data_IF_748552156952
#
_entry.id   IF_748552156952
#
_cell.length_a   1.000
_cell.length_b   1.000
_cell.length_c   1.000
_cell.angle_alpha   90.00
_cell.angle_beta   90.00
_cell.angle_gamma   90.00
#
_symmetry.space_group_name_H-M   'P 1'
#
loop_
_entity.id
_entity.type
_entity.pdbx_description
1 polymer ?
#
# COMPACT_ATOMS: atom_id res chain seq x y z
N UNK A 1 0.89 -31.37 0.12
CA UNK A 1 -0.46 -30.64 -0.04
C UNK A 1 0.12 -29.52 0.26
N UNK A 2 0.08 -28.40 -0.91
CA UNK A 2 -0.26 -27.14 -0.65
C UNK A 2 -1.68 -26.69 -0.04
N UNK A 3 -1.80 -25.90 0.17
CA UNK A 3 -3.41 -25.78 1.56
C UNK A 3 -4.08 -24.90 0.23
N UNK A 4 -5.35 -25.37 0.47
CA UNK A 4 -6.48 -24.68 -0.81
C UNK A 4 -6.79 -23.85 -0.55
N UNK A 5 -6.21 -22.86 0.11
CA UNK A 5 -6.58 -21.30 0.34
C UNK A 5 -5.68 -20.01 -0.68
N UNK A 6 -4.78 -20.66 -1.28
CA UNK A 6 -3.82 -19.65 -2.01
C UNK A 6 -4.59 -18.89 -3.00
N UNK A 7 -5.41 -19.57 -3.54
CA UNK A 7 -6.42 -18.88 -4.71
C UNK A 7 -7.72 -18.05 -4.11
N UNK A 8 -7.61 -18.44 -2.71
CA UNK A 8 -8.95 -17.00 -2.17
C UNK A 8 -8.26 -16.12 -2.32
N UNK A 9 -7.18 -15.89 -2.21
CA UNK A 9 -6.36 -14.61 -1.73
C UNK A 9 -5.81 -13.82 -2.78
N UNK A 10 -6.14 -13.24 -3.92
CA UNK A 10 -5.39 -13.28 -5.05
C UNK A 10 -5.88 -10.90 -4.67
N UNK A 11 -6.81 -10.51 -3.66
CA UNK A 11 -6.80 -9.27 -3.29
C UNK A 11 -5.54 -9.42 -2.38
N UNK A 12 -5.20 -10.05 -1.43
CA UNK A 12 -3.99 -10.17 -0.20
C UNK A 12 -3.00 -10.55 -0.88
N UNK A 13 -3.08 -11.08 -2.05
CA UNK A 13 -1.86 -10.93 -2.81
C UNK A 13 -1.72 -9.22 -3.71
N UNK A 14 -2.45 -8.92 -4.11
CA UNK A 14 -1.98 -7.52 -4.12
C UNK A 14 -1.48 -6.46 -3.15
N UNK A 15 -2.12 -6.90 -2.35
CA UNK A 15 -1.55 -5.77 -0.86
C UNK A 15 -0.64 -5.88 -0.50
N UNK A 16 0.24 -7.66 -0.37
CA UNK A 16 1.53 -7.94 0.10
C UNK A 16 2.40 -7.24 -1.50
N UNK A 17 2.25 -8.01 -2.30
CA UNK A 17 3.13 -7.04 -3.05
C UNK A 17 3.20 -5.45 -3.19
N UNK A 18 1.77 -4.60 -2.54
CA UNK A 18 1.74 -3.25 -2.65
C UNK A 18 3.04 -3.54 -1.29
N UNK A 19 3.15 -4.35 -0.04
CA UNK A 19 4.22 -4.18 0.78
C UNK A 19 5.51 -4.43 0.08
N UNK A 20 5.81 -5.60 -0.44
CA UNK A 20 7.03 -5.69 -1.23
C UNK A 20 7.58 -4.67 -2.00
N UNK A 21 6.64 -3.83 -2.92
CA UNK A 21 7.49 -2.53 -3.77
C UNK A 21 7.67 -1.54 -3.03
N UNK A 22 6.78 -1.89 -1.87
CA UNK A 22 7.05 -0.62 -0.83
C UNK A 22 8.20 -0.49 0.14
N UNK A 23 8.55 -1.51 0.16
CA UNK A 23 9.91 -1.87 0.55
C UNK A 23 10.98 -2.27 0.18
N UNK A 24 11.13 -2.55 -0.99
CA UNK A 24 12.31 -2.02 -2.20
C UNK A 24 12.43 -1.35 -2.85
N UNK A 25 11.54 -0.10 -3.18
CA UNK A 25 11.70 0.90 -3.98
C UNK A 25 12.36 2.23 -3.33
N UNK A 26 12.00 2.39 -1.99
CA UNK A 26 12.78 3.58 -0.79
C UNK A 26 14.06 2.68 -0.80
N UNK A 27 14.25 1.13 -0.66
CA UNK A 27 15.46 1.08 -0.81
C UNK A 27 16.73 1.05 -2.00
N UNK A 28 15.92 1.28 -2.92
CA UNK A 28 17.29 1.35 -4.34
C UNK A 28 17.47 3.38 -4.25
N UNK A 29 16.20 4.06 -3.78
CA UNK A 29 16.10 5.47 -3.46
C UNK A 29 16.85 5.82 -2.52
N UNK A 30 17.07 5.08 -1.34
CA UNK A 30 18.10 5.15 -0.01
C UNK A 30 19.95 5.20 -0.73
N UNK A 31 20.09 3.83 -1.62
CA UNK A 31 21.42 3.77 -1.98
C UNK A 31 22.09 4.90 -2.67
N UNK A 32 20.47 5.44 -3.71
CA UNK A 32 21.26 6.86 -4.29
C UNK A 32 21.12 8.24 -3.84
N UNK A 33 20.37 8.14 -2.31
CA UNK A 33 20.33 9.46 -1.66
C UNK A 33 21.80 9.16 -0.52
N UNK A 34 22.44 8.10 -0.20
CA UNK A 34 23.63 8.25 0.21
C UNK A 34 25.02 8.20 -0.95
N UNK A 35 24.99 7.97 -2.01
CA UNK A 35 25.63 7.99 -2.76
C UNK A 35 25.89 9.43 -2.93
N UNK A 36 24.70 10.11 -3.56
CA UNK A 36 24.65 11.68 -3.90
C UNK A 36 24.87 12.59 -2.33
N UNK A 37 24.48 11.95 -1.62
CA UNK A 37 25.34 12.80 -0.10
C UNK A 37 26.34 12.68 -0.03
N UNK A 38 26.86 11.78 -0.21
CA UNK A 38 28.61 11.41 0.06
C UNK A 38 29.43 12.64 -0.29
N UNK A 39 30.55 12.89 0.59
CA UNK A 39 31.51 13.74 0.53
C UNK A 39 32.49 13.69 -1.06
N UNK A 40 32.52 12.09 -0.95
CA UNK A 40 33.69 11.92 -2.54
C UNK A 40 32.80 12.44 -3.38
N UNK A 41 31.47 12.29 -3.61
CA UNK A 41 30.65 12.86 -4.80
C UNK A 41 30.63 14.35 -5.01
N UNK A 42 31.22 14.55 -6.23
CA UNK A 42 31.04 15.70 -6.88
C UNK A 42 29.96 16.00 -8.12
N UNK A 43 28.72 16.29 -8.15
CA UNK A 43 28.24 16.38 -9.23
C UNK A 43 28.42 17.13 -10.72
N UNK A 44 28.75 16.44 -11.76
CA UNK A 44 28.99 16.82 -13.25
C UNK A 44 28.23 16.42 -14.28
N UNK A 45 28.60 16.76 -15.66
CA UNK A 45 27.37 15.87 -16.14
C UNK A 45 28.66 15.10 -17.11
N UNK A 46 28.32 13.91 -17.45
CA UNK A 46 28.66 12.36 -17.92
C UNK A 46 29.37 12.07 -16.75
N UNK A 47 28.92 11.72 -15.69
CA UNK A 47 28.93 10.67 -14.74
C UNK A 47 29.76 10.12 -15.01
N UNK A 48 31.01 9.20 -14.25
CA UNK A 48 31.36 8.24 -14.39
C UNK A 48 30.73 6.90 -14.10
N UNK A 49 31.16 5.62 -15.00
CA UNK A 49 30.34 4.58 -14.57
C UNK A 49 29.35 4.60 -13.17
N UNK A 50 30.85 4.12 -12.53
CA UNK A 50 30.76 3.85 -10.74
C UNK A 50 30.08 4.80 -10.11
N UNK A 51 30.05 6.27 -10.65
CA UNK A 51 28.37 7.26 -10.34
C UNK A 51 27.36 7.25 -10.62
N UNK A 52 27.18 6.83 -12.00
CA UNK A 52 26.41 6.55 -12.62
C UNK A 52 24.89 5.59 -12.11
N UNK A 53 25.09 4.06 -11.85
CA UNK A 53 24.29 3.25 -11.15
C UNK A 53 23.81 3.75 -9.81
N UNK A 54 24.70 3.87 -8.96
CA UNK A 54 24.45 4.25 -7.37
C UNK A 54 23.63 5.62 -7.42
N UNK A 55 24.14 6.72 -8.26
CA UNK A 55 23.12 8.12 -8.13
C UNK A 55 22.27 8.35 -9.09
N UNK A 56 21.98 7.35 -10.17
CA UNK A 56 21.17 7.96 -11.31
C UNK A 56 20.26 6.51 -11.44
N UNK A 57 20.79 5.00 -11.52
CA UNK A 57 19.95 4.13 -12.00
C UNK A 57 19.15 3.62 -10.62
N UNK A 58 19.77 3.48 -9.55
CA UNK A 58 19.09 3.00 -8.27
C UNK A 58 18.16 3.84 -7.89
N UNK A 59 18.20 5.14 -7.79
CA UNK A 59 16.94 5.76 -7.61
C UNK A 59 15.62 5.54 -8.94
N UNK A 60 16.02 5.77 -9.78
CA UNK A 60 15.18 5.29 -10.80
C UNK A 60 14.13 4.12 -10.69
N UNK A 61 15.04 3.24 -10.41
CA UNK A 61 14.80 1.71 -10.23
C UNK A 61 13.47 1.55 -9.16
N UNK A 62 14.31 2.59 -7.68
CA UNK A 62 14.01 2.85 -6.64
C UNK A 62 12.14 3.35 -7.12
N UNK A 63 11.89 4.63 -7.65
CA UNK A 63 11.29 5.37 -7.94
C UNK A 63 9.95 4.28 -8.89
N UNK A 64 10.56 3.67 -9.66
CA UNK A 64 9.30 2.73 -10.39
C UNK A 64 8.75 1.40 -9.52
N UNK A 65 9.59 1.00 -8.32
CA UNK A 65 9.05 0.01 -7.56
C UNK A 65 7.45 1.31 -6.35
N UNK A 66 8.21 2.33 -6.07
CA UNK A 66 7.43 3.07 -5.50
C UNK A 66 6.28 3.19 -5.80
N UNK A 67 6.44 3.81 -7.45
CA UNK A 67 5.31 4.40 -7.56
C UNK A 67 4.14 2.82 -7.71
N UNK A 68 4.51 1.22 -8.56
CA UNK A 68 4.16 0.27 -8.65
C UNK A 68 3.68 -0.10 -6.81
N UNK A 69 4.15 0.37 -6.34
CA UNK A 69 3.47 -0.05 -4.62
C UNK A 69 1.78 0.67 -4.45
N UNK A 70 2.15 1.82 -4.87
CA UNK A 70 0.98 2.70 -4.61
C UNK A 70 0.36 2.15 -6.01
N UNK A 71 0.28 1.93 -7.24
CA UNK A 71 -0.58 1.50 -7.79
C UNK A 71 -1.18 0.37 -7.09
N UNK A 72 -0.60 -0.61 -6.95
CA UNK A 72 -1.40 -2.02 -6.44
C UNK A 72 -2.03 -1.07 -4.47
N UNK A 73 -1.68 -0.38 -4.00
CA UNK A 73 -2.32 0.04 -2.93
C UNK A 73 -3.70 0.93 -3.35
N UNK A 74 -3.69 1.30 -4.71
CA UNK A 74 -5.19 1.13 -5.24
C UNK A 74 -6.25 0.35 -5.71
N UNK A 75 -5.26 -0.61 -6.28
CA UNK A 75 -6.10 -1.97 -6.95
C UNK A 75 -6.74 -2.51 -5.33
N UNK A 76 -5.99 -2.62 -4.69
CA UNK A 76 -6.07 -3.16 -3.08
C UNK A 76 -7.52 -2.49 -2.65
N UNK A 77 -7.40 -1.37 -2.81
CA UNK A 77 -8.55 -0.35 -2.54
C UNK A 77 -9.74 -0.67 -3.21
N UNK A 78 -9.70 -0.60 -4.52
CA UNK A 78 -10.68 -0.91 -5.72
C UNK A 78 -11.20 -2.84 -5.33
N UNK A 79 -10.50 -3.31 -4.46
CA UNK A 79 -10.99 -4.76 -4.88
C UNK A 79 -11.28 -5.47 -3.44
N UNK A 80 -11.76 -4.46 -2.20
CA UNK A 80 -11.88 -4.77 -0.79
C UNK A 80 -13.27 -5.55 -0.47
N UNK A 81 -14.19 -5.63 -1.85
CA UNK A 81 -15.18 -6.51 -1.91
C UNK A 81 -14.93 -7.73 -2.59
N UNK A 82 -13.85 -8.00 -3.41
CA UNK A 82 -13.20 -9.24 -4.11
C UNK A 82 -13.30 -10.09 -3.15
N UNK A 83 -13.38 -10.75 -2.24
CA UNK A 83 -13.74 -11.81 -1.36
C UNK A 83 -15.10 -12.03 -1.06
N UNK A 84 -15.81 -10.89 -1.10
CA UNK A 84 -17.56 -11.05 -0.91
C UNK A 84 -18.05 -11.69 -2.13
N UNK A 85 -17.78 -10.63 -3.23
CA UNK A 85 -18.18 -11.25 -4.78
C UNK A 85 -17.87 -12.59 -4.86
N UNK A 86 -16.83 -13.00 -4.76
CA UNK A 86 -16.11 -14.31 -5.10
C UNK A 86 -17.39 -15.11 -4.09
N UNK A 87 -17.42 -15.40 -3.04
CA UNK A 87 -18.36 -15.74 -1.90
C UNK A 87 -19.78 -15.52 -2.90
N UNK A 88 -20.58 -14.63 -2.89
CA UNK A 88 -21.82 -14.55 -3.91
C UNK A 88 -21.31 -15.61 -4.90
N UNK A 89 -20.24 -15.56 -5.91
CA UNK A 89 -20.17 -16.28 -6.73
C UNK A 89 -20.12 -17.92 -6.30
N UNK A 90 -19.65 -18.13 -5.45
CA UNK A 90 -19.50 -19.48 -4.73
C UNK A 90 -20.98 -20.29 -4.66
N UNK A 91 -21.48 -19.16 -3.82
CA UNK A 91 -23.10 -19.80 -3.38
C UNK A 91 -24.11 -19.37 -4.66
N UNK A 92 -24.10 -18.88 -5.31
CA UNK A 92 -25.38 -18.78 -6.85
C UNK A 92 -25.54 -20.06 -7.57
N UNK A 93 -24.99 -20.97 -6.93
CA UNK A 93 -25.52 -23.18 -7.78
C UNK A 93 -25.86 -22.21 -9.18
N UNK A 94 -26.23 -22.88 -9.68
CA UNK A 94 -26.71 -23.32 -11.34
C UNK A 94 -26.91 -22.03 -12.05
N UNK A 95 -27.00 -20.55 -11.56
CA UNK A 95 -27.09 -19.58 -12.38
C UNK A 95 -26.31 -18.39 -12.02
N UNK A 96 -25.28 -19.28 -12.14
CA UNK A 96 -23.46 -18.60 -11.79
C UNK A 96 -23.33 -17.92 -12.73
N UNK A 97 -22.95 -16.52 -12.66
CA UNK A 97 -22.40 -16.24 -13.80
C UNK A 97 -21.33 -16.05 -14.13
N UNK A 98 -20.22 -15.09 -15.18
CA UNK A 98 -18.80 -14.97 -14.99
C UNK A 98 -17.93 -15.06 -13.68
N UNK A 99 -16.77 -15.66 -13.41
CA UNK A 99 -16.32 -15.55 -12.41
C UNK A 99 -15.51 -13.95 -11.67
N UNK A 100 -15.71 -13.21 -11.02
CA UNK A 100 -15.18 -12.11 -10.61
C UNK A 100 -13.85 -12.61 -10.28
N UNK A 101 -13.03 -11.16 -11.49
CA UNK A 101 -11.82 -11.33 -11.67
C UNK A 101 -11.29 -9.21 -11.05
N UNK A 102 -10.16 -9.52 -10.06
CA UNK A 102 -9.46 -8.19 -9.93
C UNK A 102 -10.03 -7.29 -10.65
N UNK A 103 -10.24 -6.07 -10.29
CA UNK A 103 -11.17 -5.11 -10.93
C UNK A 103 -8.41 -3.84 -10.81
N UNK A 104 -8.09 -4.61 -12.16
CA UNK A 104 -6.79 -3.48 -11.92
C UNK A 104 -7.17 -1.98 -12.27
N UNK A 105 -7.86 -1.55 -13.17
CA UNK A 105 -8.82 -0.01 -13.35
C UNK A 105 -10.04 -0.11 -12.57
N UNK A 106 -10.67 1.20 -11.69
CA UNK A 106 -11.36 1.32 -11.28
C UNK A 106 -11.94 2.59 -10.93
N UNK A 107 -13.26 3.59 -11.33
CA UNK A 107 -13.60 4.53 -10.92
C UNK A 107 -14.26 4.41 -9.48
N UNK A 108 -13.72 4.79 -8.68
CA UNK A 108 -13.79 5.37 -7.09
C UNK A 108 -14.23 6.41 -6.84
N UNK A 109 -15.11 7.45 -6.80
CA UNK A 109 -15.08 9.03 -7.10
C UNK A 109 -15.37 9.23 -5.85
N UNK A 110 -16.31 8.34 -5.07
CA UNK A 110 -16.40 8.57 -3.72
C UNK A 110 -15.78 8.14 -2.52
N UNK A 111 -14.60 7.43 -2.57
CA UNK A 111 -14.10 6.53 -1.64
C UNK A 111 -12.42 7.26 -1.60
N UNK A 112 -12.24 7.97 -0.27
CA UNK A 112 -11.33 8.59 -0.26
C UNK A 112 -9.96 7.77 -0.14
N UNK A 113 -9.54 6.43 0.06
CA UNK A 113 -8.45 5.77 0.35
C UNK A 113 -7.99 5.79 -1.29
N UNK A 114 -9.46 5.11 -2.15
CA UNK A 114 -8.95 5.25 -3.59
C UNK A 114 -8.30 6.81 -4.47
N UNK A 115 -8.67 7.80 -3.98
CA UNK A 115 -7.98 8.90 -3.78
C UNK A 115 -6.39 9.05 -3.78
N UNK A 116 -6.74 8.71 -1.99
CA UNK A 116 -5.23 9.05 -1.97
C UNK A 116 -4.11 7.59 -2.44
N UNK A 117 -4.68 6.47 -2.52
CA UNK A 117 -3.74 6.00 -3.70
C UNK A 117 -3.94 6.17 -4.69
N UNK A 118 -4.55 6.95 -5.93
CA UNK A 118 -4.22 7.30 -6.93
C UNK A 118 -3.43 8.71 -7.02
N UNK A 119 -3.24 9.82 -5.77
CA UNK A 119 -2.53 10.61 -5.88
C UNK A 119 -0.89 10.05 -5.24
N UNK A 120 -0.94 9.04 -4.46
CA UNK A 120 0.23 8.44 -4.22
C UNK A 120 1.01 7.84 -5.29
N UNK A 121 0.36 7.38 -6.28
CA UNK A 121 0.62 6.77 -7.75
C UNK A 121 1.28 7.68 -8.80
N UNK A 122 0.16 8.74 -8.62
CA UNK A 122 0.50 9.85 -9.38
C UNK A 122 1.82 10.28 -9.21
N UNK A 123 2.31 10.65 -7.68
CA UNK A 123 3.18 11.17 -7.34
C UNK A 123 4.39 10.32 -7.35
N UNK A 124 4.48 9.17 -7.55
CA UNK A 124 5.35 8.46 -7.52
C UNK A 124 5.35 8.66 -9.41
N UNK A 125 4.83 8.30 -10.12
CA UNK A 125 4.85 8.28 -11.71
C UNK A 125 5.66 9.33 -11.82
N UNK A 126 4.97 10.78 -11.31
CA UNK A 126 5.51 12.49 -11.46
C UNK A 126 7.25 12.34 -11.15
N UNK A 127 7.95 11.34 -9.88
CA UNK A 127 8.57 11.21 -9.30
C UNK A 127 9.98 10.18 -10.54
N UNK A 128 9.21 8.88 -11.01
CA UNK A 128 9.99 8.37 -12.08
C UNK A 128 10.47 9.30 -13.28
N UNK A 129 9.67 10.21 -13.37
CA UNK A 129 9.56 10.86 -14.51
C UNK A 129 10.91 11.78 -14.63
N UNK A 130 11.20 12.25 -13.30
CA UNK A 130 12.40 13.30 -12.70
C UNK A 130 13.41 12.62 -12.72
N UNK A 131 13.29 11.49 -12.10
CA UNK A 131 14.56 10.44 -11.67
C UNK A 131 15.12 9.66 -13.09
N UNK A 132 14.11 9.03 -14.22
CA UNK A 132 14.47 8.97 -15.26
C UNK A 132 15.14 10.01 -16.59
N UNK A 133 14.40 10.99 -16.22
CA UNK A 133 15.00 12.59 -17.08
C UNK A 133 16.45 12.81 -16.81
N UNK A 134 16.88 12.76 -15.20
CA UNK A 134 18.10 13.36 -14.49
C UNK A 134 18.72 11.92 -15.04
N UNK A 135 18.88 11.29 -14.94
CA UNK A 135 19.67 9.59 -15.63
C UNK A 135 19.52 9.99 -17.38
N UNK A 136 18.75 10.06 -18.04
CA UNK A 136 18.78 10.39 -19.18
C UNK A 136 19.47 11.62 -19.67
N UNK A 137 19.58 12.81 -18.79
CA UNK A 137 20.50 14.03 -18.65
C UNK A 137 21.94 13.69 -18.54
N UNK A 138 22.50 12.31 -18.17
CA UNK A 138 23.94 11.93 -18.21
C UNK A 138 24.91 11.58 -19.43
N UNK A 139 23.91 11.00 -20.12
CA UNK A 139 24.60 10.60 -21.74
C UNK A 139 24.76 11.43 -22.59
N UNK A 140 25.64 11.45 -23.39
CA UNK A 140 26.19 12.87 -24.42
C UNK A 140 25.43 12.83 -25.38
N UNK A 141 24.63 12.09 -25.81
CA UNK A 141 23.65 11.89 -26.96
C UNK A 141 22.29 13.60 -26.54
N UNK A 142 22.09 13.38 -25.18
CA UNK A 142 20.52 14.06 -24.53
C UNK A 142 21.40 15.34 -24.36
N UNK A 143 20.91 16.74 -24.46
CA UNK A 143 20.96 17.80 -24.39
C UNK A 143 19.58 18.52 -23.94
N UNK A 144 19.41 18.67 -22.51
CA UNK A 144 18.72 19.69 -22.08
C UNK A 144 18.83 21.27 -21.65
N UNK A 145 17.77 21.55 -22.45
CA UNK A 145 17.26 23.09 -22.31
C UNK A 145 17.45 23.78 -21.12
N UNK A 146 17.65 25.00 -20.74
CA UNK A 146 18.01 25.68 -19.33
C UNK A 146 16.22 24.94 -18.29
N UNK A 147 14.84 25.79 -19.06
CA UNK A 147 13.52 24.91 -18.85
C UNK A 147 13.43 23.75 -18.42
N UNK A 148 14.24 22.83 -19.12
CA UNK A 148 13.77 21.40 -18.95
C UNK A 148 14.69 21.00 -17.88
N UNK A 149 15.85 21.24 -17.89
CA UNK A 149 16.30 21.22 -16.68
C UNK A 149 15.56 21.39 -14.92
N UNK A 150 15.34 22.85 -15.42
CA UNK A 150 14.63 23.15 -13.78
C UNK A 150 12.97 22.52 -14.16
N UNK A 151 12.29 21.92 -14.59
CA UNK A 151 11.47 21.15 -14.39
C UNK A 151 11.65 19.76 -13.86
N UNK A 152 12.56 19.28 -14.71
CA UNK A 152 13.07 18.13 -14.37
C UNK A 152 13.37 18.11 -12.94
N UNK A 153 14.25 18.61 -12.44
CA UNK A 153 15.18 18.70 -11.47
C UNK A 153 14.27 19.54 -10.31
N UNK A 154 13.06 20.10 -10.22
CA UNK A 154 12.91 21.07 -9.08
C UNK A 154 11.17 21.13 -8.94
N UNK A 155 10.88 21.18 -10.52
CA UNK A 155 9.30 21.31 -10.56
C UNK A 155 8.41 19.77 -10.54
N UNK A 156 8.66 18.85 -10.86
CA UNK A 156 8.38 17.39 -11.18
C UNK A 156 8.59 16.63 -9.67
N UNK A 157 10.02 16.88 -9.28
CA UNK A 157 9.97 16.45 -7.79
C UNK A 157 9.30 16.91 -6.61
N UNK A 158 8.66 18.49 -6.95
CA UNK A 158 7.90 19.32 -5.90
C UNK A 158 6.48 18.81 -6.09
N UNK A 159 6.48 18.80 -7.45
CA UNK A 159 5.02 18.15 -8.05
C UNK A 159 4.66 16.61 -7.21
N UNK A 160 5.42 16.04 -7.63
CA UNK A 160 5.57 14.65 -6.82
C UNK A 160 5.46 14.12 -5.28
N UNK A 161 6.19 15.16 -4.93
CA UNK A 161 6.33 14.79 -3.49
C UNK A 161 4.82 15.36 -2.97
N UNK A 162 4.72 16.48 -3.49
CA UNK A 162 3.11 17.46 -3.16
C UNK A 162 2.13 16.23 -3.19
N UNK A 163 1.91 15.67 -4.44
CA UNK A 163 0.79 14.30 -4.79
C UNK A 163 1.12 13.43 -4.06
N UNK A 164 2.31 12.37 -3.23
CA UNK A 164 2.69 11.66 -2.30
C UNK A 164 2.32 12.14 -0.76
N UNK A 165 2.25 13.42 -0.46
CA UNK A 165 1.99 13.65 0.57
C UNK A 165 0.55 14.06 1.14
N UNK A 166 0.12 14.85 0.03
CA UNK A 166 -1.68 14.71 -0.16
C UNK A 166 -2.09 13.34 -0.15
N UNK A 167 -2.08 12.56 -0.79
CA UNK A 167 -2.10 10.94 -1.03
C UNK A 167 -1.88 10.19 0.52
N UNK A 168 -1.02 10.34 1.00
CA UNK A 168 -0.48 9.93 2.49
C UNK A 168 -1.40 10.76 3.43
N UNK A 169 -1.63 11.95 3.10
CA UNK A 169 -2.47 13.03 4.18
C UNK A 169 -3.91 12.30 4.34
N UNK A 170 -4.34 11.79 2.73
CA UNK A 170 -5.76 10.78 2.68
C UNK A 170 -5.62 9.74 3.52
N UNK A 171 -4.90 8.99 3.54
CA UNK A 171 -4.70 7.59 3.71
C UNK A 171 -4.72 8.22 5.68
N UNK A 172 -4.06 8.79 6.28
CA UNK A 172 -4.11 8.87 7.63
C UNK A 172 -5.28 9.87 8.22
N UNK A 173 -5.90 10.74 7.69
CA UNK A 173 -6.58 10.94 7.48
C UNK A 173 -7.98 10.41 7.63
N UNK A 174 -7.94 9.43 6.99
CA UNK A 174 -9.07 8.05 7.38
C UNK A 174 -8.85 7.25 8.79
N UNK A 175 -7.30 7.45 8.80
CA UNK A 175 -7.40 6.57 10.12
C UNK A 175 -8.13 7.46 11.56
N UNK A 176 -7.33 7.97 11.98
CA UNK A 176 -7.76 9.37 12.47
C UNK A 176 -8.54 10.32 12.74
N UNK A 177 -9.00 10.52 11.60
CA UNK A 177 -10.32 11.47 11.52
C UNK A 177 -10.08 12.72 11.86
N UNK A 178 -11.09 13.51 12.90
CA UNK A 178 -11.19 14.96 13.13
C UNK A 178 -9.44 14.91 14.22
N UNK A 179 -8.64 13.98 14.18
CA UNK A 179 -7.30 14.00 14.80
C UNK A 179 -6.49 13.99 14.07
N UNK A 180 -6.28 14.23 13.00
CA UNK A 180 -5.47 14.33 11.82
C UNK A 180 -4.02 14.77 12.31
N UNK A 181 -4.11 16.57 12.80
CA UNK A 181 -3.08 17.51 13.66
C UNK A 181 -2.64 16.53 14.78
N UNK A 182 -3.15 15.93 15.25
CA UNK A 182 -2.56 15.08 16.54
C UNK A 182 -1.95 13.72 16.24
N UNK A 183 -2.75 13.04 15.24
CA UNK A 183 -2.11 11.68 14.54
C UNK A 183 -1.13 11.43 13.90
N UNK A 184 -0.96 12.65 12.84
CA UNK A 184 0.30 13.03 12.45
C UNK A 184 1.68 13.26 13.07
N UNK A 185 1.39 13.90 14.11
CA UNK A 185 2.98 13.93 15.04
C UNK A 185 3.00 12.71 16.22
N UNK A 186 1.91 12.07 16.92
CA UNK A 186 1.44 10.87 17.91
C UNK A 186 0.10 9.81 17.58
N UNK A 187 0.45 9.20 17.91
CA UNK A 187 -1.19 8.14 17.71
C UNK A 187 -1.82 8.69 18.55
N UNK A 188 -2.98 8.79 18.69
CA UNK A 188 -3.91 9.77 19.61
C UNK A 188 -4.91 9.23 20.75
N UNK A 189 -4.88 7.11 20.40
CA UNK A 189 -5.30 6.40 21.16
C UNK A 189 -4.42 5.62 21.76
N UNK A 190 -4.37 4.36 22.84
CA UNK A 190 -3.92 3.70 23.38
C UNK A 190 -4.09 2.60 22.28
N UNK A 191 -5.09 2.15 21.41
CA UNK A 191 -5.28 1.16 20.60
C UNK A 191 -4.02 1.62 19.23
N UNK A 192 -4.35 2.88 18.17
CA UNK A 192 -3.18 3.65 17.59
C UNK A 192 -1.78 2.87 17.43
N UNK A 193 -1.54 3.29 19.10
CA UNK A 193 0.17 2.85 19.74
C UNK A 193 0.40 1.08 19.22
N UNK A 194 -0.85 0.13 19.10
CA UNK A 194 -0.50 -0.81 18.84
C UNK A 194 -0.76 -1.55 17.46
N UNK A 195 -1.33 -0.76 16.76
CA UNK A 195 -2.06 -0.81 15.16
C UNK A 195 -0.77 -0.71 14.49
N UNK A 196 -0.39 -1.69 13.41
CA UNK A 196 0.47 -1.97 12.84
C UNK A 196 0.31 -0.78 11.28
N UNK A 197 -1.27 -0.63 11.07
CA UNK A 197 -2.10 -0.52 10.22
C UNK A 197 -1.76 1.33 9.83
N UNK A 198 -1.98 1.35 11.76
CA UNK A 198 -1.67 3.09 11.38
C UNK A 198 0.17 3.21 11.77
N UNK A 199 1.11 2.78 11.97
CA UNK A 199 2.17 2.52 11.93
C UNK A 199 2.58 2.79 10.59
N UNK A 200 1.91 2.06 9.70
CA UNK A 200 2.62 1.97 7.92
C UNK A 200 1.94 3.53 7.79
N UNK A 201 0.42 3.57 8.03
CA UNK A 201 0.34 5.02 7.59
C UNK A 201 0.99 6.30 7.78
N UNK A 202 1.63 6.33 9.33
CA UNK A 202 2.20 7.52 9.54
C UNK A 202 3.53 7.10 9.25
N UNK A 203 4.05 5.78 9.18
CA UNK A 203 5.33 5.92 8.27
C UNK A 203 5.74 6.64 6.70
N UNK A 204 4.82 6.07 6.01
CA UNK A 204 4.26 6.60 4.76
C UNK A 204 4.35 7.68 4.63
N UNK A 205 3.36 8.36 5.58
CA UNK A 205 3.45 10.46 5.95
C UNK A 205 4.14 11.02 6.21
N UNK A 206 4.84 11.01 7.14
CA UNK A 206 6.15 11.16 7.32
C UNK A 206 7.64 11.22 6.16
N UNK A 207 7.40 9.40 5.36
CA UNK A 207 8.46 9.55 4.36
C UNK A 207 7.87 10.35 3.20
N UNK A 208 6.79 10.64 3.23
CA UNK A 208 6.00 11.34 1.76
C UNK A 208 6.67 12.97 2.43
N UNK A 209 6.31 13.45 3.45
CA UNK A 209 7.01 15.02 3.76
C UNK A 209 7.77 14.79 3.58
N UNK A 210 9.05 13.92 4.05
CA UNK A 210 10.40 14.33 3.63
C UNK A 210 10.67 14.61 2.01
N UNK A 211 10.23 13.39 1.04
CA UNK A 211 9.88 13.61 -0.52
C UNK A 211 9.64 15.02 -0.64
N UNK A 212 8.87 15.55 -0.08
CA UNK A 212 7.86 17.04 -0.72
C UNK A 212 8.92 17.99 0.04
N UNK A 213 10.05 18.14 0.88
CA UNK A 213 11.15 18.38 1.28
C UNK A 213 11.65 18.89 0.61
N UNK A 214 12.40 17.07 -0.27
CA UNK A 214 13.26 17.09 -1.05
C UNK A 214 13.19 18.33 -2.25
N UNK A 215 11.75 18.30 -3.02
CA UNK A 215 11.61 18.69 -4.28
C UNK A 215 11.30 20.55 -3.53
N UNK A 216 10.71 20.87 -2.62
CA UNK A 216 10.62 22.20 -1.88
C UNK A 216 11.74 22.80 -1.78
N UNK A 217 12.43 22.22 -0.76
CA UNK A 217 13.60 23.04 -0.39
C UNK A 217 14.82 23.60 -1.15
N UNK A 218 14.98 22.95 -2.77
CA UNK A 218 15.61 23.60 -3.79
C UNK A 218 15.00 24.77 -4.43
N UNK A 219 13.82 24.82 -4.36
CA UNK A 219 12.79 25.73 -4.79
C UNK A 219 12.84 26.75 -4.10
N UNK A 220 12.72 26.73 -2.54
CA UNK A 220 13.08 27.98 -1.56
C UNK A 220 14.40 28.74 -1.59
N UNK A 221 15.65 27.49 -1.69
CA UNK A 221 16.97 28.23 -1.42
C UNK A 221 17.49 28.30 -2.41
N UNK A 222 17.48 29.93 -2.93
CA UNK A 222 18.17 30.17 -4.86
C UNK A 222 19.53 29.67 -4.99
N UNK A 223 20.36 29.58 -3.54
CA UNK A 223 21.54 29.50 -3.71
C UNK A 223 21.92 27.85 -2.76
N UNK A 224 21.68 26.58 -2.55
CA UNK A 224 21.86 25.43 -2.61
C UNK A 224 23.22 25.27 -2.45
N UNK A 225 23.59 25.81 -1.26
CA UNK A 225 25.25 25.30 -0.98
C UNK A 225 25.48 24.03 -1.12
N UNK A 226 26.74 23.70 -1.28
CA UNK A 226 26.99 21.86 -1.43
C UNK A 226 26.79 21.17 -0.05
N UNK A 227 26.53 21.80 1.15
CA UNK A 227 26.16 21.20 2.16
C UNK A 227 24.69 21.35 1.83
N UNK A 228 23.82 22.49 1.66
CA UNK A 228 22.58 22.68 1.61
C UNK A 228 21.83 21.43 0.62
N UNK A 229 22.73 20.82 -0.47
CA UNK A 229 22.51 19.81 -1.59
C UNK A 229 22.54 18.63 -0.65
N UNK A 230 23.91 18.12 0.08
CA UNK A 230 23.89 17.06 0.74
C UNK A 230 22.71 16.85 1.42
N UNK A 231 22.61 18.06 2.72
CA UNK A 231 21.12 18.04 3.32
C UNK A 231 20.23 17.50 2.70
N UNK A 232 19.56 18.14 1.94
CA UNK A 232 18.16 17.69 1.70
C UNK A 232 17.77 16.69 0.74
N UNK A 233 19.19 15.83 0.37
CA UNK A 233 18.87 14.59 -0.18
C UNK A 233 19.20 13.59 1.21
N UNK A 234 19.93 13.65 1.94
CA UNK A 234 19.67 12.62 3.25
C UNK A 234 18.34 12.95 3.79
N UNK A 235 17.62 14.00 3.97
CA UNK A 235 16.74 13.99 4.46
C UNK A 235 15.79 13.79 3.68
N UNK A 236 15.51 13.65 2.54
CA UNK A 236 14.63 13.41 1.36
C UNK A 236 14.81 11.79 1.39
N UNK A 237 15.77 11.75 0.15
CA UNK A 237 16.03 10.39 -0.18
C UNK A 237 16.92 9.10 1.09
N UNK A 238 17.41 9.95 1.95
CA UNK A 238 17.70 8.89 3.56
C UNK A 238 16.42 8.98 4.13
N UNK A 239 16.18 9.78 4.86
CA UNK A 239 14.93 9.66 6.12
C UNK A 239 13.72 9.27 5.24
N UNK A 240 13.69 10.26 4.35
CA UNK A 240 12.05 9.84 3.70
C UNK A 240 11.94 8.11 3.41
N UNK A 241 12.94 7.60 3.01
CA UNK A 241 12.93 6.15 1.98
C UNK A 241 12.90 5.30 3.59
N UNK A 242 14.15 5.60 4.15
CA UNK A 242 13.65 4.72 6.01
C UNK A 242 12.34 4.73 6.21
N UNK A 243 11.73 5.27 6.13
CA UNK A 243 10.19 5.96 7.08
C UNK A 243 9.11 5.11 5.77
N UNK A 244 9.20 5.35 4.46
CA UNK A 244 8.77 4.68 3.31
C UNK A 244 9.04 2.88 3.66
N UNK A 245 10.10 2.78 3.65
CA UNK A 245 10.75 1.00 3.92
C UNK A 245 9.87 0.78 5.75
N UNK A 246 9.70 1.25 6.32
CA UNK A 246 9.44 0.81 7.55
C UNK A 246 8.12 0.61 7.68
N UNK A 247 7.26 1.65 6.51
CA UNK A 247 5.98 1.40 6.10
C UNK A 247 5.57 -0.06 5.41
N UNK A 248 6.55 -0.20 4.50
CA UNK A 248 6.58 -1.85 3.67
C UNK A 248 6.87 -2.45 4.64
N UNK A 249 7.33 -2.89 5.52
CA UNK A 249 8.09 -4.26 6.07
C UNK A 249 6.62 -3.79 7.23
N UNK A 250 5.72 -2.69 7.97
CA UNK A 250 4.92 -3.08 8.63
C UNK A 250 3.72 -3.16 7.89
N UNK A 251 3.58 -3.29 6.70
CA UNK A 251 2.35 -3.53 5.83
C UNK A 251 2.70 -5.43 5.81
N UNK A 252 3.89 -5.88 5.33
CA UNK A 252 4.21 -7.15 4.95
C UNK A 252 3.57 -8.16 6.42
N UNK A 253 4.52 -7.62 7.70
CA UNK A 253 3.96 -7.99 8.87
C UNK A 253 2.20 -7.82 9.31
N UNK A 254 1.75 -7.00 8.88
CA UNK A 254 -0.07 -6.97 8.79
C UNK A 254 -0.47 -7.91 8.55
N UNK A 255 0.30 -8.06 6.91
CA UNK A 255 -0.36 -9.71 6.41
C UNK A 255 0.01 -10.82 6.61
N UNK A 256 1.13 -11.27 7.12
CA UNK A 256 1.83 -12.10 8.07
C UNK A 256 0.38 -12.75 9.09
N UNK A 257 0.75 -11.71 9.61
CA UNK A 257 -0.15 -11.44 10.92
C UNK A 257 -1.45 -11.62 10.84
N UNK A 258 -2.13 -11.83 9.75
CA UNK A 258 -3.26 -11.71 9.73
C UNK A 258 -4.47 -10.64 10.36
N UNK A 259 -3.72 -9.63 10.36
CA UNK A 259 -4.58 -8.87 11.48
C UNK A 259 -5.87 -7.85 11.28
N UNK A 260 -5.93 -8.21 9.67
CA UNK A 260 -7.12 -8.00 8.91
C UNK A 260 -8.37 -8.89 8.48
N UNK A 261 -7.73 -10.37 9.07
CA UNK A 261 -8.12 -11.59 8.66
C UNK A 261 -9.95 -11.36 9.17
N UNK A 262 -11.25 -11.26 8.60
CA UNK A 262 -12.26 -11.43 9.02
C UNK A 262 -12.47 -12.93 9.28
N UNK A 263 -11.87 -13.49 8.87
CA UNK A 263 -11.91 -14.99 9.48
C UNK A 263 -11.06 -15.53 10.75
N UNK A 264 -10.02 -14.67 11.16
CA UNK A 264 -9.32 -14.57 12.45
C UNK A 264 -10.32 -13.84 13.40
N UNK A 265 -11.08 -12.88 13.18
CA UNK A 265 -11.65 -11.74 13.95
C UNK A 265 -13.07 -12.68 13.95
N UNK A 266 -13.43 -13.22 13.52
CA UNK A 266 -14.75 -14.21 13.72
C UNK A 266 -14.47 -15.34 14.35
N UNK A 267 -13.26 -16.15 14.16
CA UNK A 267 -12.92 -17.29 15.10
C UNK A 267 -12.69 -16.61 16.50
N UNK A 268 -11.45 -15.54 16.59
CA UNK A 268 -11.59 -14.90 17.93
C UNK A 268 -12.97 -14.38 18.80
N UNK A 269 -13.74 -14.09 18.10
CA UNK A 269 -15.15 -13.86 18.58
C UNK A 269 -16.11 -15.13 18.73
N UNK A 270 -15.67 -15.86 18.00
CA UNK A 270 -16.52 -17.58 18.21
C UNK A 270 -15.59 -17.86 19.62
N UNK A 271 -14.36 -18.11 19.69
CA UNK A 271 -13.79 -17.96 21.17
C UNK A 271 -13.79 -17.39 22.20
N UNK A 272 -14.24 -16.40 21.65
CA UNK A 272 -14.95 -15.17 23.18
C UNK A 272 -16.21 -15.71 23.31
N UNK A 273 -16.89 -16.63 22.55
CA UNK A 273 -18.58 -17.01 23.52
C UNK A 273 -19.58 -16.41 23.11
N UNK A 274 -19.66 -15.51 22.04
CA UNK A 274 -20.94 -14.58 20.93
C UNK A 274 -21.73 -15.38 20.45
N UNK A 275 -22.54 -15.93 21.33
CA UNK A 275 -23.80 -16.69 20.84
C UNK A 275 -24.49 -16.67 19.62
N UNK A 276 -24.73 -15.06 19.72
CA UNK A 276 -25.40 -14.33 18.46
C UNK A 276 -24.78 -14.26 17.38
N UNK A 277 -23.93 -14.69 17.53
CA UNK A 277 -22.57 -14.33 15.75
C UNK A 277 -23.12 -16.17 15.46
N UNK A 278 -23.05 -16.67 16.37
CA UNK A 278 -23.22 -18.33 16.08
C UNK A 278 -24.26 -18.75 15.52
N UNK A 279 -25.50 -17.97 16.22
CA UNK A 279 -26.91 -18.25 15.59
C UNK A 279 -27.36 -17.37 14.45
N UNK A 280 -26.48 -16.44 14.14
CA UNK A 280 -26.54 -15.49 13.02
C UNK A 280 -26.31 -16.29 11.68
N UNK A 281 -24.98 -17.04 11.50
CA UNK A 281 -24.28 -17.00 10.86
C UNK A 281 -24.68 -19.31 10.75
N UNK A 282 -25.22 -19.89 11.28
CA UNK A 282 -26.08 -21.46 11.82
C UNK A 282 -27.16 -21.24 10.33
N UNK A 283 -28.17 -19.67 11.05
CA UNK A 283 -29.04 -19.87 10.22
C UNK A 283 -28.47 -19.45 8.95
N UNK A 284 -27.47 -18.30 8.62
CA UNK A 284 -26.95 -18.13 7.22
C UNK A 284 -26.49 -19.28 6.22
N UNK A 285 -25.65 -20.58 7.21
CA UNK A 285 -25.58 -21.88 6.82
C UNK A 285 -26.48 -22.84 6.80
N UNK A 286 -27.19 -22.79 7.65
CA UNK A 286 -27.87 -24.18 7.44
C UNK A 286 -29.26 -23.55 5.95
N UNK A 287 -28.97 -21.91 5.59
CA UNK A 287 -29.75 -21.53 4.41
C UNK A 287 -28.82 -21.51 3.08
N UNK A 288 -27.78 -21.32 3.34
CA UNK A 288 -26.46 -22.22 2.17
C UNK A 288 -26.91 -23.51 2.26
N UNK A 289 -26.89 -24.72 2.88
CA UNK A 289 -26.86 -25.94 3.29
C UNK A 289 -28.34 -26.47 2.81
N UNK A 290 -29.44 -24.91 2.58
CA UNK A 290 -30.62 -25.96 2.06
C UNK A 290 -31.17 -26.97 1.00
N UNK A 291 -30.03 -27.67 0.91
CA UNK A 291 -30.42 -29.26 0.56
C UNK A 291 -30.37 -30.16 1.16
N UNK A 292 -30.16 -29.44 2.74
CA UNK A 292 -30.72 -30.68 3.87
C UNK A 292 -31.74 -30.28 4.93
N UNK A 293 -32.77 -29.36 4.52
CA UNK A 293 -33.74 -29.24 5.01
C UNK A 293 -34.78 -31.01 5.52
N UNK A 294 -34.73 -31.46 4.25
CA UNK A 294 -35.17 -32.92 4.24
C UNK A 294 -34.20 -34.06 5.21
N UNK A 295 -33.28 -34.22 4.81
CA UNK A 295 -32.44 -34.67 5.78
C UNK A 295 -32.51 -34.35 7.24
N UNK A 296 -32.62 -33.24 7.43
CA UNK A 296 -32.50 -33.42 9.31
C UNK A 296 -34.19 -33.45 9.41
N UNK A 297 -34.77 -32.85 8.39
CA UNK A 297 -36.37 -33.96 8.85
C UNK A 297 -36.66 -35.17 9.13
N UNK A 298 -36.08 -35.83 8.01
CA UNK A 298 -36.29 -37.49 8.12
C UNK A 298 -34.99 -37.97 9.15
N UNK A 299 -34.06 -37.23 9.44
CA UNK A 299 -33.25 -38.27 10.77
C UNK A 299 -34.30 -37.50 11.98
N UNK A 300 -34.88 -36.62 12.56
CA UNK A 300 -35.69 -36.11 13.22
C UNK A 300 -37.38 -36.97 13.10
N UNK A 301 -37.62 -37.88 11.76
CA UNK A 301 -38.40 -38.11 11.92
C UNK A 301 -38.15 -40.25 12.36
N UNK A 302 -36.94 -40.01 11.85
CA UNK A 302 -36.10 -41.48 12.35
C UNK A 302 -35.84 -41.26 14.00
N UNK A 303 -35.40 -40.08 14.80
CA UNK A 303 -34.81 -40.79 16.10
C UNK A 303 -36.52 -40.45 16.63
N UNK A 304 -37.28 -39.72 16.57
CA UNK A 304 -38.69 -39.75 17.28
C UNK A 304 -39.96 -40.96 16.70
N UNK A 305 -39.16 -42.12 15.68
CA UNK A 305 -39.85 -43.01 15.35
C UNK A 305 -38.97 -44.31 16.40
N UNK A 306 -37.87 -44.15 16.77
CA UNK A 306 -37.25 -45.00 17.70
C UNK A 306 -37.68 -44.73 18.75
N UNK A 307 -37.14 -43.35 19.47
CA UNK A 307 -37.85 -43.23 20.45
C UNK A 307 -39.93 -43.98 21.56
N UNK A 308 -40.62 -43.25 20.00
CA UNK A 308 -41.17 -44.12 19.90
C UNK A 308 -41.69 -45.70 19.93
N UNK A 309 -40.96 -46.40 19.85
CA UNK A 309 -40.32 -47.99 19.98
C UNK A 309 -39.99 -48.27 21.52
N UNK A 310 -39.19 -47.83 21.94
CA UNK A 310 -38.70 -47.68 23.42
C UNK A 310 -39.37 -47.77 24.71
N UNK A 311 -40.48 -46.98 24.35
CA UNK A 311 -41.99 -47.10 25.44
C UNK A 311 -42.85 -47.80 24.65
#
# INVERSE_FOLDING_TARGET
MVPPNFLRQEDRAVEFLSGVFQLLGPIGVLIGGFAAGSLAYSPSQHEALSWLLPVYVGPMIGAYFIATAYFFRTVAVANRDFSERMFDWETSGPARGPRPTIRWCSWMPRHLLWWGGVALTLGGVVFCLATTGRLAGQFNAVHYTTVQKLVLEKVLLAVGGMFMLVGAGLHISKEVGWLVSKGVMFPPTKADWKSPKFWMNWTTWWGSTMYFARGFLPIMYKDLTPRSFRLANAVGFGLGSLMLMAGGYLLILKMIAREDDPELELHQRLQAGDEEVMNGKLLAMAEVLGHNRDKIRIQQQRDAAQNAKEI
#
